data_IF_147791772613
#
_entry.id   IF_147791772613
#
_cell.length_a   1.000
_cell.length_b   1.000
_cell.length_c   1.000
_cell.angle_alpha   90.00
_cell.angle_beta   90.00
_cell.angle_gamma   90.00
#
_symmetry.space_group_name_H-M   'P 1'
#
loop_
_entity.id
_entity.type
_entity.pdbx_description
1 polymer ?
#
# COMPACT_ATOMS: atom_id res chain seq x y z
N UNK A 1 10.25 -25.97 2.03
CA UNK A 1 11.22 -24.69 2.41
C UNK A 1 10.36 -24.77 4.14
N UNK A 2 11.27 -24.53 5.03
CA UNK A 2 10.84 -24.85 6.30
C UNK A 2 9.93 -23.39 6.67
N UNK A 3 8.80 -23.39 7.44
CA UNK A 3 8.30 -22.11 8.21
C UNK A 3 9.02 -21.03 8.76
N UNK A 4 10.00 -21.70 9.33
CA UNK A 4 10.79 -21.03 10.55
C UNK A 4 12.25 -20.56 9.65
N UNK A 5 12.01 -20.10 8.16
CA UNK A 5 13.10 -20.28 7.53
C UNK A 5 13.62 -18.81 7.46
N UNK A 6 14.66 -17.39 8.00
CA UNK A 6 14.69 -15.81 7.36
C UNK A 6 13.92 -15.93 5.95
N UNK A 7 13.85 -16.45 5.22
CA UNK A 7 13.76 -16.40 3.25
C UNK A 7 12.23 -16.61 4.11
N UNK A 8 11.32 -16.94 4.82
CA UNK A 8 10.24 -17.43 4.96
C UNK A 8 9.25 -15.77 5.20
N UNK A 9 9.79 -15.22 5.69
CA UNK A 9 9.36 -13.72 5.74
C UNK A 9 9.61 -12.75 5.27
N UNK A 10 8.91 -11.77 4.87
CA UNK A 10 8.82 -10.08 4.15
C UNK A 10 9.32 -9.18 5.01
N UNK A 11 9.95 -8.51 4.86
CA UNK A 11 10.42 -7.05 4.83
C UNK A 11 9.10 -6.41 5.33
N UNK A 12 9.40 -5.81 6.67
CA UNK A 12 8.16 -5.21 7.20
C UNK A 12 7.99 -3.83 6.62
N UNK A 13 8.58 -3.08 5.82
CA UNK A 13 9.01 -1.64 5.39
C UNK A 13 8.47 -2.34 3.96
N UNK A 14 9.41 -2.80 3.55
CA UNK A 14 8.94 -3.25 1.69
C UNK A 14 7.50 -3.70 1.83
N UNK A 15 6.78 -4.49 2.94
CA UNK A 15 5.45 -4.98 3.07
C UNK A 15 4.61 -3.69 3.18
N UNK A 16 4.61 -2.92 3.54
CA UNK A 16 3.91 -1.44 3.95
C UNK A 16 4.42 -1.08 3.00
N UNK A 17 5.21 -0.51 1.91
CA UNK A 17 5.32 0.25 0.73
C UNK A 17 4.61 -0.54 -0.51
N UNK A 18 4.72 -1.53 -0.39
CA UNK A 18 3.66 -2.79 -1.26
C UNK A 18 2.61 -2.34 -0.68
N UNK A 19 1.44 -2.09 0.03
CA UNK A 19 0.37 -1.97 0.64
C UNK A 19 -0.09 -0.43 -0.27
N UNK A 20 0.91 0.33 0.28
CA UNK A 20 0.67 1.98 -0.10
C UNK A 20 0.82 1.85 -1.63
N UNK A 21 1.49 1.61 -2.18
CA UNK A 21 1.59 1.62 -3.54
C UNK A 21 -0.04 0.76 -4.49
N UNK A 22 -0.52 -0.55 -3.96
CA UNK A 22 -1.78 -1.01 -3.91
C UNK A 22 -2.59 -0.10 -3.83
N UNK A 23 -2.74 0.94 -2.78
CA UNK A 23 -3.54 1.94 -2.60
C UNK A 23 -3.63 3.18 -3.76
N UNK A 24 -2.10 3.79 -4.03
CA UNK A 24 -2.07 4.75 -5.07
C UNK A 24 -2.52 4.21 -6.53
N UNK A 25 -2.43 2.90 -6.48
CA UNK A 25 -2.73 2.32 -7.84
C UNK A 25 -4.45 2.33 -7.73
N UNK A 26 -5.10 2.41 -6.85
CA UNK A 26 -6.78 2.88 -6.82
C UNK A 26 -7.01 3.94 -6.98
N UNK A 27 -5.66 5.38 -6.60
CA UNK A 27 -5.89 6.82 -7.17
C UNK A 27 -6.19 6.98 -8.57
N UNK A 28 -5.09 6.16 -9.14
CA UNK A 28 -4.73 5.96 -10.98
C UNK A 28 -5.62 5.71 -11.83
N UNK A 29 -6.67 4.80 -11.07
CA UNK A 29 -7.41 3.84 -11.70
C UNK A 29 -8.81 4.67 -12.46
N UNK A 30 -8.42 4.82 -14.16
CA UNK A 30 -9.86 5.45 -14.45
C UNK A 30 -10.99 4.98 -14.16
N UNK A 31 -11.18 3.51 -13.89
CA UNK A 31 -12.55 2.80 -13.74
C UNK A 31 -12.82 2.83 -12.18
N UNK A 32 -12.42 3.18 -11.54
CA UNK A 32 -12.56 3.41 -9.70
C UNK A 32 -13.25 5.39 -10.07
N UNK A 33 -14.37 5.15 -9.36
CA UNK A 33 -15.41 6.62 -9.92
C UNK A 33 -14.55 7.39 -9.29
N UNK A 34 -14.32 9.29 -9.47
CA UNK A 34 -13.50 10.14 -9.10
C UNK A 34 -13.44 10.60 -7.74
N UNK A 35 -14.94 10.26 -6.86
CA UNK A 35 -15.00 10.70 -5.69
C UNK A 35 -14.14 9.70 -4.60
N UNK A 36 -14.26 8.50 -5.03
CA UNK A 36 -13.69 7.14 -4.69
C UNK A 36 -12.46 7.32 -4.73
N UNK A 37 -11.74 7.47 -5.98
CA UNK A 37 -10.21 7.53 -5.90
C UNK A 37 -9.34 9.23 -5.02
N UNK A 38 -10.51 10.30 -4.72
CA UNK A 38 -10.23 11.20 -4.31
C UNK A 38 -9.94 10.59 -2.26
N UNK A 39 -10.70 9.69 -2.20
CA UNK A 39 -10.92 9.23 -0.54
C UNK A 39 -9.34 7.92 -0.54
N UNK A 40 -9.01 7.33 -1.73
CA UNK A 40 -7.94 6.77 -2.18
C UNK A 40 -6.53 8.00 -1.88
N UNK A 41 -7.04 8.71 -2.37
CA UNK A 41 -5.73 9.70 -2.20
C UNK A 41 -5.15 10.35 -0.62
N UNK A 42 -6.59 10.80 0.51
CA UNK A 42 -6.60 10.84 1.27
C UNK A 42 -5.69 9.69 2.08
N UNK A 43 -6.06 8.85 1.88
CA UNK A 43 -5.91 7.39 2.67
C UNK A 43 -4.06 7.41 2.19
N UNK A 44 -3.25 7.36 1.00
CA UNK A 44 -2.12 7.49 0.61
C UNK A 44 -1.09 8.51 1.58
N UNK A 45 -2.40 9.76 1.71
CA UNK A 45 -1.38 10.71 2.12
C UNK A 45 -1.40 10.00 3.63
N UNK A 46 -2.32 9.56 4.71
CA UNK A 46 -2.32 9.10 6.10
C UNK A 46 -0.70 8.28 6.46
N UNK A 47 -0.79 6.98 5.25
CA UNK A 47 0.16 6.07 4.77
C UNK A 47 1.50 6.48 4.66
N UNK A 48 1.67 7.78 4.05
CA UNK A 48 2.78 8.26 3.86
C UNK A 48 3.35 8.77 5.30
N UNK A 49 2.37 9.68 5.76
CA UNK A 49 2.42 10.39 7.51
C UNK A 49 2.68 9.40 8.30
N UNK A 50 2.49 8.26 7.93
CA UNK A 50 2.75 7.20 8.97
C UNK A 50 4.08 6.58 9.00
N UNK A 51 4.31 6.52 8.02
CA UNK A 51 5.94 5.64 7.25
C UNK A 51 7.15 6.49 7.34
N UNK A 52 6.77 8.05 7.80
CA UNK A 52 7.90 8.98 7.62
C UNK A 52 7.70 9.80 9.33
#
# INVERSE_FOLDING_TARGET
MSIDSPEAYLNRELSWLNFARRVLDLVEDPEVPLLERMKFAGIVGMLHDEFF
#
